data_IF_632110015258
#
_entry.id   IF_632110015258
#
_cell.length_a   1.000
_cell.length_b   1.000
_cell.length_c   1.000
_cell.angle_alpha   90.00
_cell.angle_beta   90.00
_cell.angle_gamma   90.00
#
_symmetry.space_group_name_H-M   'P 1'
#
loop_
_entity.id
_entity.type
_entity.pdbx_description
1 polymer ?
#
# COMPACT_ATOMS: atom_id res chain seq x y z
N UNK A 1 3.45 -5.35 -22.83
CA UNK A 1 2.75 -5.82 -21.47
C UNK A 1 1.22 -5.48 -21.36
N UNK A 2 0.38 -6.96 -21.31
CA UNK A 2 -1.00 -6.43 -20.20
C UNK A 2 -0.76 -6.06 -19.37
N UNK A 3 -1.33 -5.04 -18.59
CA UNK A 3 -1.82 -4.59 -17.81
C UNK A 3 -2.55 -2.80 -18.03
N UNK A 4 -2.65 -2.64 -16.76
CA UNK A 4 -3.53 -1.22 -16.34
C UNK A 4 -2.48 0.04 -16.30
N UNK A 5 -2.69 1.01 -17.59
CA UNK A 5 -2.06 2.22 -17.69
C UNK A 5 -2.78 3.27 -17.08
N UNK A 6 -1.76 3.92 -15.98
CA UNK A 6 -2.43 4.86 -15.01
C UNK A 6 -2.33 6.39 -15.05
N UNK A 7 -2.85 7.07 -15.29
CA UNK A 7 -3.02 8.60 -15.71
C UNK A 7 -2.24 9.46 -14.47
N UNK A 8 -1.42 10.55 -14.76
CA UNK A 8 -0.61 11.06 -13.50
C UNK A 8 -1.77 11.78 -12.76
N UNK A 9 -3.20 11.72 -13.27
CA UNK A 9 -3.93 12.51 -12.02
C UNK A 9 -4.51 11.11 -10.95
N UNK A 10 -4.73 10.10 -11.55
CA UNK A 10 -4.87 9.12 -10.67
C UNK A 10 -3.64 8.52 -9.89
N UNK A 11 -2.61 8.93 -10.02
CA UNK A 11 -1.21 8.76 -9.12
C UNK A 11 -1.27 9.60 -8.12
N UNK A 12 -1.42 10.83 -8.27
CA UNK A 12 -1.83 12.03 -7.64
C UNK A 12 -3.13 11.82 -6.27
N UNK A 13 -3.84 11.59 -6.86
CA UNK A 13 -5.54 11.36 -6.14
C UNK A 13 -5.09 10.18 -5.35
N UNK A 14 -4.22 9.47 -5.60
CA UNK A 14 -3.92 8.14 -4.93
C UNK A 14 -2.98 8.28 -3.91
N UNK A 15 -1.77 8.90 -3.91
CA UNK A 15 -1.31 9.94 -2.85
C UNK A 15 -2.00 10.88 -2.09
N UNK A 16 -3.01 11.34 -2.23
CA UNK A 16 -3.39 12.06 -1.58
C UNK A 16 -4.25 11.37 -0.35
N UNK A 17 -5.21 10.32 -1.03
CA UNK A 17 -6.07 9.18 -0.41
C UNK A 17 -5.13 8.83 0.87
N UNK A 18 -3.66 8.15 0.11
CA UNK A 18 -3.09 7.85 1.28
C UNK A 18 -2.39 8.62 2.32
N UNK A 19 -2.24 9.25 2.42
CA UNK A 19 -2.45 10.96 3.20
C UNK A 19 -3.66 10.68 4.00
N UNK A 20 -4.58 11.13 3.80
CA UNK A 20 -5.54 11.43 4.29
C UNK A 20 -6.29 9.93 5.11
N UNK A 21 -5.66 8.68 4.82
CA UNK A 21 -6.04 7.31 5.46
C UNK A 21 -4.37 7.64 6.57
N UNK A 22 -3.39 7.59 6.32
CA UNK A 22 -2.61 7.74 7.49
C UNK A 22 -2.99 9.00 8.29
N UNK A 23 -3.37 10.18 8.13
CA UNK A 23 -3.57 11.31 9.20
C UNK A 23 -4.78 10.86 9.78
N UNK A 24 -5.78 9.83 8.93
CA UNK A 24 -7.05 9.60 9.80
C UNK A 24 -6.76 8.16 11.07
N UNK A 25 -5.22 7.11 10.83
CA UNK A 25 -5.05 6.47 11.57
C UNK A 25 -4.21 6.88 12.57
N UNK A 26 -3.70 7.37 12.36
CA UNK A 26 -2.42 8.40 13.60
C UNK A 26 -3.38 9.16 14.24
N UNK A 27 -4.38 9.88 13.99
CA UNK A 27 -5.15 11.02 14.92
C UNK A 27 -5.81 9.67 15.81
N UNK A 28 -6.69 8.53 15.15
CA UNK A 28 -7.50 7.30 15.61
C UNK A 28 -6.67 6.78 16.83
N UNK A 29 -5.25 6.01 16.73
CA UNK A 29 -4.53 5.74 17.44
C UNK A 29 -3.72 5.99 18.24
N UNK A 30 -2.92 7.55 17.65
CA UNK A 30 -2.00 7.80 17.89
C UNK A 30 -0.64 6.98 18.51
N UNK A 31 -0.37 5.80 17.36
CA UNK A 31 0.90 5.55 17.25
C UNK A 31 1.34 5.32 15.78
N UNK A 32 2.48 5.09 15.22
CA UNK A 32 3.20 4.82 14.20
C UNK A 32 1.92 4.19 12.87
N UNK A 33 2.53 4.56 11.84
CA UNK A 33 1.78 3.94 10.51
C UNK A 33 2.85 3.09 9.93
N UNK A 34 2.79 1.86 9.34
CA UNK A 34 3.31 1.42 8.37
C UNK A 34 2.99 1.34 7.01
N UNK A 35 3.39 2.53 6.15
CA UNK A 35 2.80 2.66 4.78
C UNK A 35 3.20 1.93 4.07
N UNK A 36 2.78 0.40 2.82
CA UNK A 36 3.87 0.00 2.32
C UNK A 36 3.12 0.36 0.83
N UNK A 37 4.05 0.57 -0.75
CA UNK A 37 3.75 0.75 -1.70
C UNK A 37 5.00 0.01 -2.67
N UNK A 38 4.44 -0.13 -3.46
CA UNK A 38 5.34 -0.24 -5.17
C UNK A 38 5.65 1.29 -5.84
N UNK A 39 6.97 1.30 -5.96
CA UNK A 39 7.27 2.34 -7.30
C UNK A 39 7.27 1.59 -8.84
N UNK A 40 6.39 1.90 -8.84
CA UNK A 40 6.30 1.03 -10.27
C UNK A 40 6.91 2.09 -11.48
N UNK A 41 7.92 1.92 -12.56
CA UNK A 41 7.97 2.96 -13.49
C UNK A 41 7.16 2.74 -14.73
N UNK A 42 7.56 3.36 -15.47
CA UNK A 42 6.68 3.45 -16.90
C UNK A 42 4.64 3.38 -17.14
N UNK A 43 4.50 3.62 -17.86
CA UNK A 43 2.67 3.77 -17.80
C UNK A 43 2.02 2.75 -17.09
N UNK A 44 2.59 1.51 -17.49
CA UNK A 44 1.71 0.50 -16.83
C UNK A 44 2.14 0.10 -15.46
N UNK A 45 1.23 0.40 -14.42
CA UNK A 45 1.31 0.23 -12.71
C UNK A 45 1.35 -0.89 -12.03
N UNK A 46 0.29 -1.61 -13.11
CA UNK A 46 0.08 -2.53 -12.21
C UNK A 46 -0.47 -4.01 -13.55
N UNK A 47 -0.47 -5.43 -13.00
CA UNK A 47 -0.23 -6.77 -14.04
C UNK A 47 -0.85 -7.61 -12.99
N UNK A 48 -1.17 -8.68 -13.52
CA UNK A 48 -0.81 -9.72 -12.36
C UNK A 48 0.11 -10.21 -11.56
N UNK A 49 1.74 -10.03 -12.85
CA UNK A 49 2.75 -10.42 -11.62
C UNK A 49 3.35 -9.42 -10.41
N UNK A 50 2.84 -7.41 -11.07
CA UNK A 50 3.18 -6.82 -10.06
C UNK A 50 2.36 -7.12 -8.72
N UNK A 51 1.29 -7.35 -8.85
CA UNK A 51 0.07 -8.08 -7.82
C UNK A 51 0.53 -8.93 -6.88
N UNK A 52 1.14 -9.88 -7.78
CA UNK A 52 1.76 -10.88 -6.73
C UNK A 52 3.37 -10.83 -6.14
N UNK A 53 3.71 -9.55 -6.33
CA UNK A 53 4.63 -9.07 -5.95
C UNK A 53 5.10 -8.36 -5.02
N UNK A 54 3.59 -7.42 -4.39
CA UNK A 54 2.84 -6.48 -3.62
C UNK A 54 2.33 -7.41 -2.48
N UNK A 55 1.87 -8.46 -3.11
CA UNK A 55 1.11 -9.52 -1.89
C UNK A 55 2.38 -10.06 -1.28
N UNK A 56 3.42 -10.50 -1.93
CA UNK A 56 4.43 -11.27 -1.25
C UNK A 56 5.18 -9.90 -0.04
N UNK A 57 5.31 -8.62 -0.51
CA UNK A 57 6.10 -7.94 0.12
C UNK A 57 5.42 -7.61 1.21
N UNK A 58 3.71 -7.78 1.12
CA UNK A 58 2.48 -7.53 2.41
C UNK A 58 3.08 -8.11 2.96
N UNK A 59 3.19 -9.74 2.88
CA UNK A 59 3.21 -10.82 3.77
C UNK A 59 4.46 -10.58 4.43
N UNK A 60 5.16 -10.34 3.74
CA UNK A 60 6.67 -10.65 4.51
C UNK A 60 6.47 -9.43 5.60
N UNK A 61 5.90 -8.87 5.79
CA UNK A 61 5.81 -7.70 6.38
C UNK A 61 4.83 -8.47 7.69
N UNK A 62 3.85 -8.32 7.22
CA UNK A 62 2.67 -9.31 8.30
C UNK A 62 3.70 -9.93 9.00
N UNK A 63 4.39 -11.40 8.62
CA UNK A 63 5.30 -12.54 9.46
C UNK A 63 6.01 -11.31 9.87
N UNK A 64 6.77 -10.85 9.88
CA UNK A 64 7.47 -10.16 10.72
C UNK A 64 7.27 -9.69 11.80
N UNK A 65 6.12 -8.79 11.66
CA UNK A 65 5.31 -8.07 12.69
C UNK A 65 5.09 -9.06 13.64
N UNK A 66 4.39 -10.46 12.96
CA UNK A 66 3.79 -11.57 14.05
C UNK A 66 5.11 -11.98 14.97
N UNK A 67 6.31 -12.25 14.16
CA UNK A 67 7.77 -13.10 15.02
C UNK A 67 8.22 -11.91 15.86
N UNK A 68 8.09 -10.57 16.38
CA UNK A 68 8.23 -9.66 17.01
C UNK A 68 7.22 -9.83 17.87
N UNK A 69 6.05 -10.21 17.85
CA UNK A 69 4.95 -9.63 18.58
C UNK A 69 4.32 -8.68 18.83
N UNK A 70 4.36 -7.70 17.62
CA UNK A 70 3.99 -6.46 17.81
C UNK A 70 2.50 -6.56 17.60
N UNK A 71 1.55 -5.61 18.37
CA UNK A 71 0.39 -5.92 18.16
C UNK A 71 -0.13 -4.96 16.70
N UNK A 72 -1.02 -5.83 15.78
CA UNK A 72 -1.43 -4.91 15.31
C UNK A 72 -2.97 -4.59 14.74
N UNK A 73 -3.27 -3.26 14.79
CA UNK A 73 -4.24 -2.42 15.35
C UNK A 73 -5.51 -2.43 14.35
N UNK A 74 -5.10 -2.09 12.75
CA UNK A 74 -5.70 -2.18 11.34
C UNK A 74 -5.04 -2.00 10.52
N UNK A 75 -5.24 -2.64 9.44
CA UNK A 75 -5.05 -2.94 8.36
C UNK A 75 -6.11 -1.68 7.41
N UNK A 76 -5.77 -1.46 6.10
CA UNK A 76 -5.97 -0.51 5.42
C UNK A 76 -5.44 -0.91 4.00
N UNK A 77 -6.21 -1.18 3.42
CA UNK A 77 -6.01 -1.61 1.62
C UNK A 77 -6.35 -0.65 0.70
N UNK A 78 -6.08 0.07 0.39
CA UNK A 78 -6.12 1.29 -1.01
C UNK A 78 -6.05 0.15 -2.28
N UNK A 79 -7.74 -0.21 -2.46
CA UNK A 79 -7.28 -1.65 -4.19
C UNK A 79 -7.04 0.22 -5.19
N UNK A 80 -5.72 -0.20 -5.64
CA UNK A 80 -5.73 0.17 -6.77
C UNK A 80 -5.37 -0.28 -7.94
N UNK A 81 -6.43 0.15 -8.88
CA UNK A 81 -6.57 -0.78 -10.17
C UNK A 81 -5.89 -1.79 -10.40
#
# INVERSE_FOLDING_TARGET
MQGIEVGIDEILNCREKRVAIQNDMIKKYNKPVISFTMNIPGPIKTNNEIKKTFDIGKNLILEKLKEIYMQLLEIQELMKY
#
